data_IF_608777860335
#
_entry.id   IF_608777860335
#
_cell.length_a   1.000
_cell.length_b   1.000
_cell.length_c   1.000
_cell.angle_alpha   90.00
_cell.angle_beta   90.00
_cell.angle_gamma   90.00
#
_symmetry.space_group_name_H-M   'P 1'
#
loop_
_entity.id
_entity.type
_entity.pdbx_description
1 polymer ?
#
# COMPACT_ATOMS: atom_id res chain seq x y z
N UNK A 1 -28.62 -28.49 -26.62
CA UNK A 1 -27.18 -28.80 -26.81
C UNK A 1 -26.36 -27.36 -26.92
N UNK A 2 -26.93 -26.45 -27.51
CA UNK A 2 -26.19 -24.76 -27.46
C UNK A 2 -26.29 -24.32 -26.03
N UNK A 3 -27.52 -24.57 -25.33
CA UNK A 3 -27.61 -23.99 -23.69
C UNK A 3 -26.71 -24.33 -22.64
N UNK A 4 -26.82 -25.61 -22.88
CA UNK A 4 -25.52 -26.03 -22.10
C UNK A 4 -24.01 -26.26 -22.33
N UNK A 5 -23.39 -25.86 -23.51
CA UNK A 5 -22.07 -25.63 -23.94
C UNK A 5 -22.00 -23.82 -23.53
N UNK A 6 -22.78 -23.13 -23.32
CA UNK A 6 -23.05 -21.46 -23.52
C UNK A 6 -22.91 -21.35 -21.67
N UNK A 7 -23.21 -22.24 -20.68
CA UNK A 7 -22.96 -22.29 -19.59
C UNK A 7 -22.05 -22.74 -19.10
N UNK A 8 -21.44 -23.82 -19.76
CA UNK A 8 -19.89 -24.26 -19.42
C UNK A 8 -19.06 -23.59 -19.47
N UNK A 9 -18.73 -23.10 -20.50
CA UNK A 9 -17.63 -21.80 -20.72
C UNK A 9 -17.86 -20.22 -20.08
N UNK A 10 -18.78 -19.76 -19.89
CA UNK A 10 -19.31 -18.97 -18.66
C UNK A 10 -19.07 -19.06 -17.50
N UNK A 11 -19.07 -20.35 -17.12
CA UNK A 11 -17.98 -20.85 -15.88
C UNK A 11 -16.26 -20.23 -15.84
N UNK A 12 -15.62 -20.13 -16.66
CA UNK A 12 -14.36 -20.13 -16.89
C UNK A 12 -14.26 -18.94 -17.46
N UNK A 13 -14.20 -18.08 -18.24
CA UNK A 13 -14.35 -16.85 -18.49
C UNK A 13 -15.47 -15.49 -17.63
N UNK A 14 -14.69 -14.87 -17.31
CA UNK A 14 -15.04 -13.33 -16.93
C UNK A 14 -15.08 -12.18 -17.71
N UNK A 15 -16.28 -11.82 -18.90
CA UNK A 15 -15.53 -10.95 -19.81
C UNK A 15 -15.86 -9.55 -19.02
N UNK A 16 -15.25 -8.62 -19.27
CA UNK A 16 -15.16 -7.51 -18.92
C UNK A 16 -13.91 -7.41 -17.81
N UNK A 17 -13.63 -8.60 -17.03
CA UNK A 17 -12.88 -8.33 -15.99
C UNK A 17 -11.13 -8.35 -16.21
N UNK A 18 -10.47 -7.55 -16.12
CA UNK A 18 -8.88 -7.45 -16.56
C UNK A 18 -8.31 -7.09 -15.77
N UNK A 19 -7.10 -8.03 -15.83
CA UNK A 19 -6.20 -8.55 -14.71
C UNK A 19 -4.67 -7.50 -15.25
N UNK A 20 -4.03 -6.53 -14.60
CA UNK A 20 -2.57 -6.08 -14.90
C UNK A 20 -1.61 -6.48 -14.61
N UNK A 21 -0.68 -7.25 -14.87
CA UNK A 21 0.68 -7.82 -15.01
C UNK A 21 1.97 -6.84 -14.79
N UNK A 22 2.21 -6.36 -13.84
CA UNK A 22 2.65 -4.77 -13.40
C UNK A 22 3.84 -5.24 -12.64
N UNK A 23 4.81 -4.58 -13.37
CA UNK A 23 6.22 -4.76 -12.95
C UNK A 23 6.92 -4.08 -11.68
N UNK A 24 7.30 -4.84 -10.51
CA UNK A 24 7.43 -4.37 -9.34
C UNK A 24 9.03 -3.69 -9.84
N UNK A 25 9.25 -2.60 -9.29
CA UNK A 25 10.26 -1.97 -9.29
C UNK A 25 10.78 -1.29 -7.31
N UNK A 26 12.39 -1.95 -7.57
CA UNK A 26 12.81 -2.22 -6.70
C UNK A 26 14.26 -1.34 -6.99
N UNK A 27 14.32 -0.53 -5.74
CA UNK A 27 15.45 0.10 -5.68
C UNK A 27 16.75 -0.41 -4.79
N UNK A 28 17.28 -0.95 -5.63
CA UNK A 28 18.33 -1.98 -5.41
C UNK A 28 19.51 -1.64 -4.05
N UNK A 29 19.56 -0.31 -4.08
CA UNK A 29 20.78 0.71 -3.27
C UNK A 29 21.99 -0.10 -3.77
N UNK A 30 22.11 -0.92 -4.43
CA UNK A 30 24.13 -1.46 -5.20
C UNK A 30 24.19 -0.78 -6.52
N UNK A 31 23.25 -0.21 -7.34
CA UNK A 31 23.89 0.90 -7.96
C UNK A 31 24.06 2.31 -7.98
N UNK A 32 24.71 2.45 -7.38
CA UNK A 32 25.18 4.45 -7.20
C UNK A 32 23.86 4.91 -8.30
N UNK A 33 22.95 5.92 -7.84
CA UNK A 33 22.19 6.58 -8.13
C UNK A 33 23.21 7.74 -9.42
N UNK A 34 23.65 7.33 -10.33
CA UNK A 34 24.74 8.21 -10.99
C UNK A 34 24.77 8.03 -12.49
N UNK A 35 23.77 6.84 -12.67
CA UNK A 35 23.37 7.31 -14.22
C UNK A 35 21.69 7.54 -14.38
N UNK A 36 21.37 8.72 -14.92
CA UNK A 36 20.58 8.77 -15.19
C UNK A 36 19.16 9.44 -14.13
N UNK A 37 18.82 9.01 -13.26
CA UNK A 37 18.38 8.65 -12.44
C UNK A 37 16.94 7.84 -12.47
N UNK A 38 17.43 7.18 -14.22
CA UNK A 38 16.62 5.99 -14.21
C UNK A 38 16.89 4.58 -13.41
N UNK A 39 15.94 4.14 -12.42
CA UNK A 39 15.76 2.78 -12.36
C UNK A 39 16.08 1.54 -12.81
N UNK A 40 17.31 1.24 -13.03
CA UNK A 40 17.52 -0.19 -13.78
C UNK A 40 16.16 -0.59 -13.37
N UNK A 41 15.53 -1.43 -13.86
CA UNK A 41 14.54 -2.24 -14.23
C UNK A 41 15.79 -3.84 -13.79
N UNK A 42 15.73 -4.51 -13.45
CA UNK A 42 15.68 -6.05 -13.43
C UNK A 42 14.87 -6.70 -14.74
N UNK A 43 13.91 -6.08 -14.89
CA UNK A 43 12.93 -6.18 -15.91
C UNK A 43 12.93 -5.66 -16.94
N UNK A 44 14.20 -6.95 -17.64
CA UNK A 44 14.23 -7.18 -19.13
C UNK A 44 13.27 -7.94 -19.57
N UNK A 45 13.04 -7.47 -21.19
CA UNK A 45 11.64 -8.70 -21.71
C UNK A 45 12.07 -9.53 -20.84
N UNK A 46 10.56 -10.44 -20.29
CA UNK A 46 10.67 -11.93 -19.74
C UNK A 46 9.72 -12.58 -20.60
N UNK A 47 10.55 -13.70 -20.85
CA UNK A 47 9.52 -14.82 -21.06
C UNK A 47 9.28 -15.34 -20.16
N UNK A 48 8.26 -16.03 -20.01
CA UNK A 48 7.52 -16.94 -19.27
C UNK A 48 7.27 -18.52 -19.87
N UNK A 49 7.36 -19.39 -19.39
CA UNK A 49 6.70 -20.50 -19.83
C UNK A 49 5.96 -21.37 -18.49
N UNK A 50 5.68 -22.21 -19.36
CA UNK A 50 5.26 -23.34 -18.75
C UNK A 50 6.14 -24.10 -17.48
N UNK A 51 6.56 -24.61 -16.48
CA UNK A 51 7.24 -25.01 -15.83
C UNK A 51 7.28 -26.77 -15.70
N UNK A 52 8.40 -27.60 -15.40
CA UNK A 52 8.79 -28.85 -15.21
C UNK A 52 8.70 -28.96 -13.89
N UNK A 53 7.78 -29.85 -13.89
CA UNK A 53 7.76 -30.05 -12.23
C UNK A 53 9.08 -31.36 -12.35
N UNK A 54 9.66 -30.85 -11.37
CA UNK A 54 11.14 -31.68 -11.03
C UNK A 54 10.91 -33.35 -10.29
N UNK A 55 9.85 -33.54 -9.92
CA UNK A 55 9.91 -34.91 -9.41
C UNK A 55 8.79 -36.11 -10.22
N UNK A 56 7.89 -34.92 -11.30
CA UNK A 56 7.13 -36.10 -11.60
C UNK A 56 8.29 -35.96 -13.33
N UNK A 57 8.93 -35.17 -13.73
CA UNK A 57 9.18 -35.03 -14.94
C UNK A 57 8.32 -34.28 -15.96
N UNK A 58 7.32 -33.45 -15.80
CA UNK A 58 5.79 -33.84 -16.49
C UNK A 58 5.42 -31.98 -16.02
N UNK A 59 4.60 -30.96 -16.80
CA UNK A 59 4.51 -30.22 -16.94
C UNK A 59 3.84 -30.07 -15.51
N UNK A 60 3.46 -28.05 -15.37
CA UNK A 60 3.10 -27.87 -14.26
C UNK A 60 1.87 -27.85 -14.64
N UNK A 61 0.45 -28.69 -13.77
CA UNK A 61 -0.93 -28.70 -14.52
C UNK A 61 -1.57 -27.85 -14.09
N UNK A 62 -1.83 -26.50 -14.63
CA UNK A 62 -2.58 -25.26 -14.58
C UNK A 62 -3.74 -25.31 -14.78
N UNK A 63 -4.66 -26.48 -16.03
CA UNK A 63 -5.95 -26.42 -15.70
C UNK A 63 -6.54 -27.57 -15.35
N UNK A 64 -7.74 -27.79 -14.97
CA UNK A 64 -8.37 -29.18 -14.61
C UNK A 64 -8.59 -29.56 -15.90
N UNK A 65 -9.18 -31.06 -15.99
CA UNK A 65 -9.68 -32.10 -17.08
C UNK A 65 -10.47 -31.08 -17.85
N UNK A 66 -11.81 -30.82 -16.82
CA UNK A 66 -12.91 -29.89 -17.44
C UNK A 66 -12.35 -28.78 -18.56
N UNK A 67 -11.29 -28.21 -17.57
CA UNK A 67 -11.03 -26.65 -18.63
C UNK A 67 -9.96 -26.54 -19.77
N UNK A 68 -9.55 -28.00 -19.71
CA UNK A 68 -8.79 -28.50 -21.29
C UNK A 68 -9.49 -29.20 -22.12
N UNK A 69 -10.84 -29.13 -22.02
CA UNK A 69 -11.77 -29.43 -23.12
C UNK A 69 -12.51 -28.44 -23.29
N UNK A 70 -12.48 -27.31 -22.32
CA UNK A 70 -13.65 -26.02 -22.53
C UNK A 70 -12.04 -25.56 -23.57
N UNK A 71 -10.84 -25.27 -23.04
CA UNK A 71 -10.47 -24.28 -23.79
C UNK A 71 -8.79 -24.36 -25.07
N UNK A 72 -9.02 -26.26 -25.03
CA UNK A 72 -9.35 -27.09 -26.69
C UNK A 72 -10.29 -26.54 -27.68
N UNK A 73 -11.30 -26.47 -27.22
CA UNK A 73 -12.57 -26.26 -27.78
C UNK A 73 -12.59 -24.56 -28.24
N UNK A 74 -12.50 -23.96 -27.48
CA UNK A 74 -12.67 -22.32 -27.39
C UNK A 74 -11.85 -21.89 -28.38
N UNK A 75 -10.38 -22.49 -28.69
CA UNK A 75 -9.24 -22.08 -29.02
C UNK A 75 -9.04 -22.60 -30.37
N UNK A 76 -9.87 -23.98 -30.79
CA UNK A 76 -10.06 -24.80 -32.16
C UNK A 76 -9.03 -25.88 -32.22
N UNK A 77 -8.08 -26.01 -31.05
CA UNK A 77 -7.35 -26.68 -30.75
C UNK A 77 -7.77 -27.86 -30.89
N UNK A 78 -6.74 -29.52 -31.59
CA UNK A 78 -7.10 -30.98 -31.41
C UNK A 78 -7.10 -31.16 -30.16
N UNK A 79 -8.12 -32.36 -29.39
CA UNK A 79 -8.43 -32.84 -28.23
C UNK A 79 -6.99 -33.45 -27.65
N UNK A 80 -6.84 -32.97 -26.56
CA UNK A 80 -5.31 -33.56 -25.48
C UNK A 80 -4.33 -32.26 -26.23
N UNK A 81 -4.37 -31.42 -27.05
CA UNK A 81 -3.36 -30.21 -27.03
C UNK A 81 -2.67 -29.59 -26.05
N UNK A 82 -3.79 -29.77 -25.25
CA UNK A 82 -3.44 -28.62 -23.61
C UNK A 82 -2.95 -29.91 -22.87
N UNK A 83 -2.65 -30.79 -23.16
CA UNK A 83 -2.31 -32.06 -22.05
C UNK A 83 -0.98 -31.65 -21.27
N UNK A 84 -0.74 -31.92 -20.02
CA UNK A 84 0.23 -31.75 -19.39
C UNK A 84 1.28 -33.04 -18.81
N UNK A 85 0.93 -34.16 -19.71
CA UNK A 85 1.86 -35.65 -19.37
C UNK A 85 3.06 -35.56 -20.45
N UNK A 86 2.82 -34.75 -21.28
CA UNK A 86 3.80 -34.90 -22.50
C UNK A 86 4.79 -33.38 -22.53
N UNK A 87 5.99 -33.47 -21.31
CA UNK A 87 6.96 -32.14 -21.48
C UNK A 87 7.33 -32.10 -23.08
N UNK A 88 7.29 -32.63 -24.27
CA UNK A 88 7.41 -32.74 -25.67
C UNK A 88 6.09 -31.90 -26.11
N UNK A 89 5.24 -31.68 -25.75
CA UNK A 89 3.81 -31.32 -26.37
C UNK A 89 4.06 -29.61 -26.66
N UNK A 90 3.48 -30.20 -28.44
CA UNK A 90 3.85 -28.62 -28.83
C UNK A 90 3.28 -27.64 -28.86
N UNK A 91 1.90 -27.59 -28.29
CA UNK A 91 1.43 -26.32 -27.72
C UNK A 91 2.33 -25.67 -26.33
N UNK A 92 2.35 -26.29 -25.26
CA UNK A 92 3.01 -25.62 -24.24
C UNK A 92 4.70 -25.20 -24.50
N UNK A 93 5.55 -26.25 -25.67
CA UNK A 93 6.86 -25.99 -26.11
C UNK A 93 6.82 -25.10 -26.73
N UNK A 94 5.57 -24.12 -27.59
CA UNK A 94 5.76 -22.97 -28.15
C UNK A 94 5.15 -21.71 -27.29
N UNK A 95 4.50 -21.82 -26.49
CA UNK A 95 3.59 -20.93 -25.53
C UNK A 95 4.58 -20.27 -24.66
N UNK A 96 4.42 -18.62 -24.69
CA UNK A 96 5.39 -18.08 -24.41
C UNK A 96 4.39 -17.15 -23.78
N UNK A 97 4.33 -16.38 -22.14
CA UNK A 97 4.14 -15.27 -21.61
C UNK A 97 5.17 -14.21 -21.98
N UNK A 98 5.14 -13.12 -22.95
CA UNK A 98 6.61 -11.78 -22.71
C UNK A 98 5.77 -10.67 -22.07
N UNK A 99 6.32 -10.67 -21.14
CA UNK A 99 6.30 -9.22 -19.79
C UNK A 99 7.58 -8.66 -20.30
N UNK A 100 6.64 -6.93 -20.36
CA UNK A 100 8.07 -5.63 -21.06
C UNK A 100 8.28 -5.25 -19.74
N UNK A 101 8.53 -3.99 -19.72
CA UNK A 101 8.95 -3.24 -18.53
C UNK A 101 7.72 -2.76 -18.67
N UNK A 102 6.60 -2.52 -19.23
CA UNK A 102 5.18 -1.75 -18.96
C UNK A 102 4.35 -2.62 -18.33
N UNK A 103 4.47 -3.71 -18.37
CA UNK A 103 3.48 -5.04 -17.69
C UNK A 103 2.57 -5.44 -19.37
N UNK A 104 1.77 -6.17 -18.77
CA UNK A 104 0.50 -6.77 -19.65
C UNK A 104 -0.61 -6.80 -19.04
N UNK A 105 -1.68 -6.04 -20.26
CA UNK A 105 -3.22 -5.79 -19.70
C UNK A 105 -3.88 -7.53 -20.11
N UNK A 106 -4.77 -8.46 -19.30
CA UNK A 106 -4.57 -9.47 -19.77
C UNK A 106 -6.40 -9.37 -19.09
N UNK A 107 -7.09 -9.24 -20.83
CA UNK A 107 -8.76 -9.60 -20.47
C UNK A 107 -9.34 -11.25 -19.94
N UNK A 108 -10.09 -11.40 -19.26
CA UNK A 108 -10.32 -12.68 -18.90
C UNK A 108 -11.33 -13.18 -19.45
N UNK A 109 -12.21 -12.27 -19.92
CA UNK A 109 -13.03 -12.49 -21.58
C UNK A 109 -12.16 -13.45 -22.48
N UNK A 110 -11.40 -13.45 -22.74
CA UNK A 110 -10.40 -13.80 -23.47
C UNK A 110 -9.36 -15.36 -23.15
N UNK A 111 -9.97 -16.39 -23.92
CA UNK A 111 -9.29 -17.73 -23.51
C UNK A 111 -7.86 -17.89 -23.36
N UNK A 112 -7.48 -17.33 -24.28
CA UNK A 112 -5.81 -17.22 -24.54
C UNK A 112 -5.67 -16.18 -23.13
N UNK A 113 -5.65 -15.30 -23.06
CA UNK A 113 -5.46 -14.76 -21.94
C UNK A 113 -5.64 -15.59 -20.10
N UNK A 114 -6.68 -16.16 -20.31
CA UNK A 114 -6.93 -16.64 -19.01
C UNK A 114 -5.74 -17.92 -18.95
N UNK A 115 -5.36 -18.66 -20.38
CA UNK A 115 -4.48 -19.49 -20.16
C UNK A 115 -2.67 -18.96 -19.72
N UNK A 116 -2.69 -17.47 -20.52
CA UNK A 116 -1.18 -16.82 -19.41
C UNK A 116 -1.75 -16.62 -18.04
N UNK A 117 -2.72 -16.27 -17.62
CA UNK A 117 -2.65 -15.88 -16.42
C UNK A 117 -2.28 -16.85 -15.81
N UNK A 118 -3.12 -18.40 -16.33
CA UNK A 118 -3.11 -19.04 -15.35
C UNK A 118 -1.09 -20.14 -15.51
N UNK A 119 -1.13 -19.51 -16.55
CA UNK A 119 0.52 -19.85 -16.56
C UNK A 119 1.52 -18.70 -15.33
N UNK A 120 1.33 -17.72 -15.59
CA UNK A 120 1.71 -16.73 -14.50
C UNK A 120 1.54 -16.86 -13.04
N UNK A 121 0.34 -17.41 -12.59
CA UNK A 121 0.02 -17.68 -11.27
C UNK A 121 0.83 -19.16 -10.30
N UNK A 122 1.43 -19.74 -11.57
CA UNK A 122 3.04 -20.91 -10.92
C UNK A 122 4.32 -20.48 -11.12
N UNK A 123 4.72 -19.14 -11.44
CA UNK A 123 5.71 -19.10 -11.57
C UNK A 123 6.18 -17.99 -10.58
N UNK A 124 7.10 -18.32 -9.71
CA UNK A 124 7.97 -18.11 -8.48
C UNK A 124 8.43 -16.52 -8.62
N UNK A 125 8.57 -16.06 -9.80
CA UNK A 125 8.74 -14.55 -9.83
C UNK A 125 7.62 -13.75 -9.85
N UNK A 126 6.20 -14.22 -9.59
CA UNK A 126 5.37 -13.37 -10.22
C UNK A 126 4.56 -13.44 -8.65
N UNK A 127 4.46 -12.26 -7.99
CA UNK A 127 3.50 -12.18 -6.99
C UNK A 127 2.11 -12.54 -7.40
N UNK A 128 1.12 -13.20 -6.19
CA UNK A 128 -0.24 -12.99 -6.32
C UNK A 128 -0.91 -12.28 -6.52
N UNK A 129 -0.23 -11.04 -5.53
CA UNK A 129 -0.55 -9.62 -5.78
C UNK A 129 -0.15 -8.51 -5.18
N UNK A 130 -0.39 -7.11 -5.31
CA UNK A 130 0.49 -6.41 -5.50
C UNK A 130 1.11 -6.02 -3.96
N UNK A 131 0.50 -6.52 -2.86
CA UNK A 131 0.42 -6.02 -1.42
C UNK A 131 1.51 -7.23 -1.24
N UNK A 132 1.74 -8.73 -1.97
CA UNK A 132 2.57 -9.86 -1.48
C UNK A 132 3.73 -9.71 -2.22
N UNK A 133 3.60 -8.64 -3.59
CA UNK A 133 5.92 -8.22 -4.09
C UNK A 133 6.34 -7.89 -3.11
N UNK A 134 6.48 -7.53 -1.65
CA UNK A 134 7.70 -7.77 -0.92
C UNK A 134 7.81 -8.84 -0.12
N UNK A 135 7.10 -9.75 -0.22
CA UNK A 135 6.97 -10.83 0.66
C UNK A 135 8.58 -11.64 0.22
N UNK A 136 8.77 -12.08 -1.36
CA UNK A 136 9.63 -12.44 -2.12
C UNK A 136 11.06 -11.97 -2.50
N UNK A 137 12.25 -12.12 -2.32
CA UNK A 137 13.06 -10.92 -3.66
C UNK A 137 13.29 -11.50 -4.93
N UNK A 138 12.47 -12.49 -5.43
CA UNK A 138 12.62 -13.39 -6.40
C UNK A 138 11.39 -12.36 -7.62
N UNK A 139 10.27 -12.16 -6.48
CA UNK A 139 9.38 -11.28 -7.00
C UNK A 139 9.59 -10.13 -8.15
N UNK A 140 9.21 -10.58 -9.30
CA UNK A 140 9.89 -9.41 -10.42
C UNK A 140 8.23 -8.48 -11.07
N UNK A 141 6.67 -9.32 -10.59
CA UNK A 141 5.97 -9.01 -11.45
C UNK A 141 5.13 -9.36 -9.88
N UNK A 142 4.07 -8.31 -10.53
CA UNK A 142 2.91 -8.71 -9.25
C UNK A 142 1.57 -8.89 -10.23
N UNK A 143 0.27 -9.59 -9.81
CA UNK A 143 -0.98 -9.46 -10.40
C UNK A 143 -1.48 -8.81 -9.61
N UNK A 144 -2.32 -7.53 -10.90
CA UNK A 144 -3.08 -6.69 -9.99
C UNK A 144 -4.53 -6.45 -10.69
N UNK A 145 -5.54 -6.40 -10.10
CA UNK A 145 -7.40 -6.71 -10.36
C UNK A 145 -7.39 -5.06 -10.85
N UNK A 146 -7.90 -4.99 -11.87
CA UNK A 146 -7.25 -3.18 -12.23
C UNK A 146 -8.90 -2.89 -11.70
N UNK A 147 -10.06 -3.59 -11.10
CA UNK A 147 -11.03 -2.77 -10.43
C UNK A 147 -10.58 -2.51 -9.11
N UNK A 148 -9.91 -2.94 -8.49
CA UNK A 148 -9.06 -3.31 -7.02
C UNK A 148 -8.29 -1.96 -7.32
N UNK A 149 -7.43 -1.76 -8.23
CA UNK A 149 -6.64 -0.47 -8.27
C UNK A 149 -7.46 0.73 -8.70
N UNK A 150 -8.02 0.49 -9.93
CA UNK A 150 -9.12 1.91 -9.68
C UNK A 150 -9.68 2.82 -8.30
N UNK A 151 -10.23 1.66 -7.57
CA UNK A 151 -10.82 1.81 -5.99
C UNK A 151 -10.01 2.29 -5.18
N UNK A 152 -8.62 1.87 -5.13
CA UNK A 152 -7.51 1.89 -4.58
C UNK A 152 -7.17 3.34 -5.13
N UNK A 153 -7.05 3.68 -5.94
CA UNK A 153 -6.81 5.21 -6.59
C UNK A 153 -7.69 6.15 -6.75
N UNK A 154 -8.81 5.99 -6.89
CA UNK A 154 -10.22 6.57 -6.19
C UNK A 154 -9.66 7.32 -4.81
N UNK A 155 -9.45 5.78 -3.65
CA UNK A 155 -9.47 5.88 -2.58
C UNK A 155 -8.56 7.27 -2.15
N UNK A 156 -7.64 7.12 -2.55
CA UNK A 156 -5.82 8.16 -2.59
C UNK A 156 -6.52 9.09 -2.63
N UNK A 157 -6.76 9.14 -4.02
CA UNK A 157 -7.53 10.51 -4.47
C UNK A 157 -8.44 11.55 -3.69
N UNK A 158 -9.00 10.92 -3.32
CA UNK A 158 -10.61 11.04 -1.86
C UNK A 158 -9.41 11.74 -0.71
N UNK A 159 -8.79 10.81 -0.54
CA UNK A 159 -8.07 10.82 0.72
C UNK A 159 -7.00 12.19 0.43
N UNK A 160 -6.50 12.71 -0.31
CA UNK A 160 -5.21 13.72 -0.58
C UNK A 160 -6.59 15.15 -1.04
N UNK A 161 -7.76 14.87 -1.45
CA UNK A 161 -8.55 16.17 -1.07
C UNK A 161 -8.88 16.72 -0.16
N UNK A 162 -9.44 15.56 0.69
CA UNK A 162 -9.15 15.83 2.46
C UNK A 162 -8.36 16.23 2.87
N UNK A 163 -7.25 16.05 2.52
CA UNK A 163 -6.05 16.46 3.24
C UNK A 163 -5.83 18.28 2.87
N UNK A 164 -6.00 18.52 1.74
CA UNK A 164 -6.19 19.62 0.96
C UNK A 164 -6.72 20.66 1.56
N UNK A 165 -8.11 20.02 1.78
CA UNK A 165 -8.93 20.77 2.46
C UNK A 165 -8.76 21.25 3.67
N UNK A 166 -8.19 20.01 4.43
CA UNK A 166 -7.47 20.56 5.90
C UNK A 166 -6.64 21.01 6.44
N UNK A 167 -5.58 20.81 5.13
CA UNK A 167 -4.36 22.30 5.34
C UNK A 167 -4.95 23.84 4.86
N UNK A 168 -5.80 23.77 3.82
CA UNK A 168 -6.59 24.97 3.62
C UNK A 168 -7.24 25.73 5.10
N UNK A 169 -7.69 25.14 5.65
CA UNK A 169 -7.81 25.55 7.10
C UNK A 169 -6.92 26.02 8.06
N UNK A 170 -6.03 25.46 7.93
CA UNK A 170 -4.81 25.98 9.17
C UNK A 170 -3.56 26.79 8.09
N UNK A 171 -3.18 26.82 6.82
CA UNK A 171 -2.36 27.75 5.99
C UNK A 171 -2.08 29.19 6.17
N UNK A 172 -3.21 29.44 6.44
CA UNK A 172 -2.86 31.31 6.92
C UNK A 172 -2.17 31.52 8.60
N UNK A 173 -2.45 30.98 9.41
CA UNK A 173 -2.29 30.25 10.78
C UNK A 173 -0.67 29.88 11.23
N UNK A 174 0.29 30.87 11.19
CA UNK A 174 1.73 29.90 11.50
C UNK A 174 1.11 29.41 12.91
N UNK A 175 -0.04 29.73 13.96
CA UNK A 175 0.35 29.10 15.03
C UNK A 175 -0.19 28.04 14.93
N UNK A 176 -1.66 27.44 14.20
CA UNK A 176 -2.07 26.17 13.52
C UNK A 176 -1.21 25.38 13.28
N UNK A 177 -0.39 25.79 12.40
CA UNK A 177 0.94 24.95 11.57
C UNK A 177 1.88 24.36 12.82
N UNK A 178 2.52 25.56 13.77
CA UNK A 178 2.95 25.09 14.71
C UNK A 178 2.90 24.27 15.61
N UNK A 179 1.40 24.28 15.92
CA UNK A 179 0.86 23.18 16.91
C UNK A 179 0.61 21.99 16.17
N UNK A 180 0.34 21.40 14.97
CA UNK A 180 0.62 20.16 13.95
C UNK A 180 1.91 20.15 14.13
N UNK A 181 2.81 20.85 13.93
CA UNK A 181 4.51 20.33 14.19
C UNK A 181 4.81 19.63 15.64
N UNK A 182 3.92 20.38 16.59
CA UNK A 182 3.99 19.90 17.90
C UNK A 182 3.73 18.72 18.27
N UNK A 183 2.56 17.96 17.70
CA UNK A 183 1.75 17.30 17.89
C UNK A 183 2.84 15.46 17.67
N UNK A 184 3.36 15.86 16.19
CA UNK A 184 4.76 15.35 16.04
C UNK A 184 6.01 15.22 16.69
N UNK A 185 6.20 15.74 17.43
CA UNK A 185 7.21 16.42 17.95
C UNK A 185 8.27 16.95 17.82
N UNK A 186 7.94 17.30 16.46
CA UNK A 186 9.02 18.44 15.80
C UNK A 186 8.70 19.86 16.38
N UNK A 187 9.59 20.29 17.57
CA UNK A 187 9.68 22.03 17.58
C UNK A 187 10.26 22.65 16.61
N UNK A 188 9.53 23.25 16.44
CA UNK A 188 10.67 24.99 15.52
C UNK A 188 10.06 25.97 16.40
N UNK A 189 11.09 26.90 16.86
CA UNK A 189 11.69 28.13 17.06
C UNK A 189 10.75 29.09 16.06
N UNK A 190 11.11 28.62 14.63
CA UNK A 190 10.80 29.80 13.14
C UNK A 190 9.35 29.48 13.34
N UNK A 191 9.32 30.72 13.24
CA UNK A 191 7.35 31.27 12.89
C UNK A 191 7.06 31.62 11.72
N UNK A 192 7.94 31.51 11.01
CA UNK A 192 7.96 32.16 9.15
C UNK A 192 7.05 31.65 8.71
N UNK A 193 6.15 31.80 8.00
CA UNK A 193 5.02 31.39 7.41
C UNK A 193 5.19 29.91 6.11
N UNK A 194 6.21 30.40 5.50
CA UNK A 194 6.48 29.84 4.66
C UNK A 194 7.27 28.44 4.84
N UNK A 195 8.46 28.79 5.98
CA UNK A 195 8.96 27.57 6.14
C UNK A 195 7.71 26.66 7.10
N UNK A 196 7.10 26.96 7.68
CA UNK A 196 5.53 26.38 8.26
C UNK A 196 5.42 25.16 7.28
N UNK A 197 4.98 26.11 6.42
CA UNK A 197 3.98 25.74 5.69
C UNK A 197 4.90 24.22 4.85
N UNK A 198 6.21 24.92 4.11
CA UNK A 198 7.12 23.85 3.92
C UNK A 198 6.66 22.50 4.77
N UNK A 199 7.44 22.56 5.94
CA UNK A 199 7.81 21.35 7.25
C UNK A 199 6.11 20.83 7.35
N UNK A 200 4.83 20.88 7.31
CA UNK A 200 3.45 20.84 7.05
C UNK A 200 3.31 19.77 5.36
N UNK A 201 4.00 20.45 4.44
CA UNK A 201 3.77 19.69 3.15
C UNK A 201 4.74 18.70 3.13
N UNK A 202 5.93 18.52 3.99
CA UNK A 202 6.53 17.40 3.87
C UNK A 202 6.01 16.12 5.28
N UNK A 203 5.14 16.49 6.20
CA UNK A 203 4.35 15.63 6.41
C UNK A 203 3.30 15.23 6.13
N UNK A 204 2.86 16.10 4.96
CA UNK A 204 1.32 15.46 4.08
C UNK A 204 2.00 14.29 2.94
N UNK A 205 3.54 15.05 2.20
CA UNK A 205 3.77 14.03 1.35
C UNK A 205 4.21 12.58 1.92
N UNK A 206 4.69 12.72 3.35
CA UNK A 206 5.51 11.31 3.35
C UNK A 206 4.21 10.52 4.34
N UNK A 207 3.48 10.94 5.20
CA UNK A 207 2.23 10.75 5.43
C UNK A 207 0.95 11.14 5.78
N UNK A 208 0.01 11.54 4.74
CA UNK A 208 -0.89 12.05 4.63
C UNK A 208 -2.27 11.73 5.56
N UNK A 209 -1.99 10.11 5.98
CA UNK A 209 -3.26 9.93 7.14
C UNK A 209 -2.75 10.51 8.16
N UNK A 210 -1.60 10.40 8.99
CA UNK A 210 -1.85 11.12 10.63
C UNK A 210 -1.78 12.66 10.10
N UNK A 211 -1.29 13.31 9.31
CA UNK A 211 -2.20 14.78 9.05
C UNK A 211 -3.35 14.71 9.19
N UNK A 212 -4.12 14.19 8.85
CA UNK A 212 -5.26 14.15 8.79
C UNK A 212 -5.87 13.62 10.15
N UNK A 213 -5.62 12.28 10.94
CA UNK A 213 -5.38 12.23 12.15
C UNK A 213 -5.28 12.96 12.77
N UNK A 214 -4.68 14.05 13.13
CA UNK A 214 -3.97 15.07 14.20
C UNK A 214 -4.81 16.38 14.24
N UNK A 215 -4.80 16.52 12.55
CA UNK A 215 -5.75 17.62 12.16
C UNK A 215 -7.32 17.52 12.46
N UNK A 216 -8.01 16.50 12.51
CA UNK A 216 -9.56 15.79 12.96
C UNK A 216 -9.33 15.49 14.49
N UNK A 217 -8.33 15.56 15.14
CA UNK A 217 -8.73 14.96 16.58
C UNK A 217 -9.49 15.57 17.52
N UNK A 218 -9.92 15.27 18.08
CA UNK A 218 -10.77 16.15 19.43
C UNK A 218 -10.09 16.40 20.31
N UNK A 219 -9.25 16.10 20.59
CA UNK A 219 -8.15 16.07 21.82
C UNK A 219 -6.93 16.62 21.45
N UNK A 220 -7.03 17.46 20.13
CA UNK A 220 -5.68 18.12 19.35
C UNK A 220 -5.51 19.08 20.47
N UNK A 221 -6.27 20.08 20.68
CA UNK A 221 -6.09 21.22 21.65
C UNK A 221 -5.73 20.65 22.55
N UNK A 222 -5.48 19.60 23.82
CA UNK A 222 -5.23 19.18 24.87
C UNK A 222 -4.15 18.64 24.51
N UNK A 223 -3.76 17.69 23.38
CA UNK A 223 -2.14 17.51 22.96
C UNK A 223 -1.32 18.37 22.81
N UNK A 224 -1.43 19.56 22.61
CA UNK A 224 -1.08 21.05 22.10
C UNK A 224 -0.41 21.55 23.71
N UNK A 225 -1.68 21.29 24.23
CA UNK A 225 -1.16 22.10 25.68
C UNK A 225 -0.30 20.94 26.63
N UNK A 226 -0.45 19.83 26.47
CA UNK A 226 0.58 19.23 27.26
C UNK A 226 1.92 18.70 26.52
N UNK A 227 2.20 19.23 25.25
CA UNK A 227 2.94 19.62 24.65
C UNK A 227 4.18 20.98 24.89
N UNK A 228 3.18 21.97 25.03
CA UNK A 228 3.55 23.68 25.60
C UNK A 228 3.91 22.94 27.31
N UNK A 229 3.62 22.58 27.85
CA UNK A 229 3.82 22.30 29.20
C UNK A 229 5.00 21.56 29.45
N UNK A 230 5.28 20.68 28.76
CA UNK A 230 6.24 19.77 28.11
C UNK A 230 7.58 20.74 27.82
N UNK A 231 7.20 21.77 27.04
CA UNK A 231 8.40 22.48 26.68
C UNK A 231 8.74 23.49 27.61
N UNK A 232 7.90 23.88 28.25
CA UNK A 232 7.82 25.13 29.38
C UNK A 232 8.75 24.40 30.63
N UNK A 233 8.93 22.88 30.45
CA UNK A 233 9.80 21.85 32.09
C UNK A 233 8.29 21.97 33.13
N UNK A 234 6.67 22.42 32.33
CA UNK A 234 5.93 22.57 33.81
C UNK A 234 5.43 21.20 33.78
N UNK A 235 6.24 20.19 32.89
CA UNK A 235 5.38 18.31 32.70
C UNK A 235 6.78 17.98 32.52
N UNK A 236 7.17 16.76 32.72
CA UNK A 236 8.50 16.07 32.45
C UNK A 236 7.82 14.46 32.02
N UNK A 237 8.74 14.13 30.99
CA UNK A 237 8.79 12.39 30.63
C UNK A 237 9.22 11.75 31.18
N UNK A 238 8.84 10.68 31.97
CA UNK A 238 9.60 9.47 32.38
C UNK A 238 9.99 8.78 31.58
N UNK A 239 11.07 8.16 32.13
CA UNK A 239 12.22 7.23 31.08
C UNK A 239 11.44 6.19 30.55
N UNK A 240 10.09 6.18 30.93
CA UNK A 240 9.42 4.48 30.09
C UNK A 240 8.35 5.32 29.89
N UNK A 241 8.50 6.63 29.55
CA UNK A 241 7.65 7.66 28.18
C UNK A 241 6.12 7.81 29.12
N UNK A 242 5.93 8.13 30.26
CA UNK A 242 4.97 8.69 30.94
C UNK A 242 5.22 10.12 31.07
N UNK A 243 3.74 11.10 31.92
CA UNK A 243 4.08 11.89 32.00
C UNK A 243 3.89 12.12 33.56
N UNK A 244 4.91 13.54 34.25
CA UNK A 244 4.53 13.81 35.41
C UNK A 244 4.83 15.13 35.80
N UNK A 245 4.21 16.20 36.83
CA UNK A 245 4.62 17.03 36.88
C UNK A 245 6.04 17.27 37.17
N UNK A 246 6.42 18.58 37.20
CA UNK A 246 7.93 18.59 37.55
C UNK A 246 8.17 18.32 39.27
N UNK A 247 8.60 17.37 39.20
CA UNK A 247 8.83 17.06 40.54
C UNK A 247 7.94 16.34 41.44
N UNK A 248 6.87 15.87 40.84
CA UNK A 248 5.83 15.29 41.27
C UNK A 248 5.48 14.00 40.82
N UNK A 249 4.54 13.11 41.48
CA UNK A 249 4.25 11.59 40.53
C UNK A 249 4.03 11.54 38.75
N UNK A 250 4.30 10.70 39.20
CA UNK A 250 3.67 10.22 37.38
C UNK A 250 2.18 9.93 37.22
N UNK A 251 1.39 10.88 36.68
CA UNK A 251 -0.13 10.76 36.90
C UNK A 251 -0.88 10.28 35.38
N UNK A 252 0.35 10.06 34.33
CA UNK A 252 -0.36 8.98 33.43
C UNK A 252 0.68 8.48 33.04
N UNK A 253 1.08 7.58 31.99
CA UNK A 253 1.91 6.45 31.96
C UNK A 253 1.94 6.54 29.77
N UNK A 254 1.06 6.94 29.27
CA UNK A 254 1.47 7.86 28.06
C UNK A 254 0.43 9.15 27.54
N UNK A 255 0.86 9.55 26.55
CA UNK A 255 0.64 10.92 26.02
C UNK A 255 -1.44 10.88 26.30
N UNK A 256 -1.85 9.47 25.91
CA UNK A 256 -3.06 9.72 25.23
C UNK A 256 -3.40 9.27 26.69
N UNK A 257 -3.35 8.35 27.74
CA UNK A 257 -3.86 8.53 29.04
C UNK A 257 -3.63 10.19 30.04
N UNK A 258 -2.68 11.16 29.29
CA UNK A 258 -2.49 12.20 30.22
C UNK A 258 -3.95 13.09 29.65
N UNK A 259 -3.85 12.85 27.85
CA UNK A 259 -5.23 13.84 27.76
C UNK A 259 -6.71 13.13 28.30
N UNK A 260 -6.82 11.50 28.35
CA UNK A 260 -7.66 11.23 28.83
C UNK A 260 -8.04 11.66 30.67
N UNK A 261 -7.25 11.78 31.07
CA UNK A 261 -6.89 12.45 32.59
C UNK A 261 -7.20 13.56 32.41
N UNK A 262 -6.50 14.48 32.09
CA UNK A 262 -6.75 16.34 31.85
C UNK A 262 -8.10 17.16 31.25
N UNK A 263 -8.83 15.58 30.03
CA UNK A 263 -10.45 15.96 29.77
C UNK A 263 -10.85 15.53 30.84
N UNK A 264 -11.17 14.65 32.04
CA UNK A 264 -11.83 14.14 32.71
C UNK A 264 -12.28 15.64 33.68
N UNK A 265 -13.58 15.39 33.97
CA UNK A 265 -14.33 16.47 34.46
C UNK A 265 -13.52 16.52 36.23
N UNK A 266 -13.11 15.61 36.59
CA UNK A 266 -12.60 15.64 38.51
C UNK A 266 -11.60 15.95 38.28
N UNK A 267 -10.72 16.62 36.78
CA UNK A 267 -9.01 16.36 37.04
C UNK A 267 -8.85 18.47 36.20
N UNK A 268 -10.12 19.04 36.31
CA UNK A 268 -10.13 20.21 35.47
C UNK A 268 -9.37 21.10 36.68
N UNK A 269 -9.18 21.04 37.90
CA UNK A 269 -8.46 21.81 38.57
C UNK A 269 -7.17 21.48 38.14
N UNK A 270 -6.77 20.38 38.08
CA UNK A 270 -5.36 20.35 37.75
C UNK A 270 -5.25 20.79 36.43
N UNK A 271 -5.90 20.90 35.22
CA UNK A 271 -5.14 21.45 33.76
C UNK A 271 -5.64 22.82 34.30
N UNK A 272 -6.16 23.44 34.97
CA UNK A 272 -6.52 24.99 35.23
C UNK A 272 -4.86 25.86 36.00
N UNK A 273 -5.14 24.91 37.12
CA UNK A 273 -3.17 24.99 37.65
C UNK A 273 -1.63 24.98 36.38
N UNK A 274 -2.13 24.18 35.74
CA UNK A 274 -1.25 23.55 34.66
C UNK A 274 -0.97 24.64 33.96
N UNK A 275 -2.33 25.25 33.44
CA UNK A 275 -2.53 26.64 32.42
C UNK A 275 -2.00 27.77 33.09
N UNK A 276 -2.12 28.10 34.70
CA UNK A 276 -1.84 29.03 35.15
C UNK A 276 -0.21 29.05 35.54
N UNK A 277 0.48 27.97 35.27
CA UNK A 277 1.94 28.01 35.33
C UNK A 277 2.65 27.95 34.14
N UNK A 278 2.08 27.66 32.68
CA UNK A 278 2.13 28.19 31.17
C UNK A 278 1.70 29.24 30.98
N UNK A 279 1.12 30.17 32.03
CA UNK A 279 1.04 31.96 31.21
C UNK A 279 1.81 32.67 32.23
N UNK A 280 2.72 31.97 32.64
CA UNK A 280 3.74 32.50 34.04
C UNK A 280 5.06 32.48 33.02
#
# INVERSE_FOLDING_TARGET
>A
METIEKVTISKFLSPGKKVLVKPIVRNNGIFPAGHDGEFRYTGCVMSICLPIDSKTNSLVAVLTKEEQLVFEEELNLTKGALSFYDKNNDFWRKFRVQLDKDGIVLDLGNPMDVLKLKVLKVDRRIAPSWEDKGRSGEYQYALVDTETEIKSNANKASMMQEVYKAFGKIEDSASKMQNVLKVINKRTTNKDLDFLKSEVQKLIDNNPKEFLDIVNDKSFNTKVFINDCLAKNVLERTTRGGIKMYGGEEFASSLQEAVEFLESKGNQDIYLKLKAQLDK
#
